data_IF_358346893069
#
_entry.id   IF_358346893069
#
_cell.length_a   1.000
_cell.length_b   1.000
_cell.length_c   1.000
_cell.angle_alpha   90.00
_cell.angle_beta   90.00
_cell.angle_gamma   90.00
#
_symmetry.space_group_name_H-M   'P 1'
#
loop_
_entity.id
_entity.type
_entity.pdbx_description
1 polymer ?
#
# COMPACT_ATOMS: atom_id res chain seq x y z
N UNK A 1 -43.96 -2.22 -36.72
CA UNK A 1 -44.19 -1.10 -36.66
C UNK A 1 -43.22 -1.46 -35.22
N UNK A 2 -42.34 -0.35 -34.52
CA UNK A 2 -41.15 -0.55 -33.88
C UNK A 2 -41.68 -0.19 -32.37
N UNK A 3 -41.73 -1.59 -31.49
CA UNK A 3 -42.51 -0.90 -30.53
C UNK A 3 -41.09 -0.04 -29.58
N UNK A 4 -41.12 1.03 -28.27
CA UNK A 4 -41.05 1.40 -27.87
C UNK A 4 -40.46 1.20 -26.32
N UNK A 5 -38.79 0.46 -26.85
CA UNK A 5 -38.38 -0.33 -25.69
C UNK A 5 -37.55 0.73 -24.96
N UNK A 6 -37.41 1.42 -23.51
CA UNK A 6 -36.88 1.85 -22.19
C UNK A 6 -35.36 1.41 -22.67
N UNK A 7 -34.44 2.17 -22.57
CA UNK A 7 -33.04 1.58 -21.98
C UNK A 7 -32.98 0.97 -21.16
N UNK A 8 -33.37 -0.10 -20.84
CA UNK A 8 -32.58 -0.97 -19.55
C UNK A 8 -31.66 -1.00 -19.05
N UNK A 9 -31.68 0.24 -18.01
CA UNK A 9 -30.55 0.16 -16.73
C UNK A 9 -30.35 -1.21 -15.87
N UNK A 10 -29.35 -2.14 -16.47
CA UNK A 10 -28.88 -3.14 -16.01
C UNK A 10 -27.73 -2.53 -15.63
N UNK A 11 -26.86 -1.82 -14.35
CA UNK A 11 -25.82 -2.76 -13.46
C UNK A 11 -25.79 -2.51 -12.45
N UNK A 12 -25.69 -2.84 -11.86
CA UNK A 12 -24.95 -3.45 -10.28
C UNK A 12 -25.80 -2.19 -8.61
N UNK A 13 -26.80 -2.99 -8.83
CA UNK A 13 -27.20 -2.73 -7.12
C UNK A 13 -26.34 -3.97 -6.53
N UNK A 14 -25.78 -3.71 -5.87
CA UNK A 14 -24.65 -4.35 -5.20
C UNK A 14 -25.14 -5.29 -3.72
N UNK A 15 -25.46 -6.90 -4.12
CA UNK A 15 -26.39 -7.10 -2.82
C UNK A 15 -25.47 -6.86 -1.90
N UNK A 16 -26.53 -6.17 -1.22
CA UNK A 16 -26.33 -5.92 0.29
C UNK A 16 -26.38 -7.59 1.36
N UNK A 17 -25.91 -8.61 0.78
CA UNK A 17 -26.30 -9.80 1.16
C UNK A 17 -25.14 -10.55 1.98
N UNK A 18 -23.83 -10.15 1.79
CA UNK A 18 -22.95 -11.14 2.24
C UNK A 18 -21.96 -10.18 3.06
N UNK A 19 -22.44 -9.51 4.23
CA UNK A 19 -21.11 -8.74 5.98
C UNK A 19 -22.24 -9.92 6.71
N UNK A 20 -22.06 -11.02 6.74
CA UNK A 20 -21.76 -11.35 8.25
C UNK A 20 -20.79 -10.77 8.59
N UNK A 21 -20.38 -9.41 9.61
CA UNK A 21 -19.34 -8.71 9.88
C UNK A 21 -18.49 -10.20 10.60
N UNK A 22 -17.51 -10.32 10.39
CA UNK A 22 -16.39 -10.52 10.67
C UNK A 22 -15.96 -10.36 12.04
N UNK A 23 -16.01 -10.90 13.42
CA UNK A 23 -15.94 -10.41 14.22
C UNK A 23 -14.87 -9.60 14.16
N UNK A 24 -15.57 -8.77 15.38
CA UNK A 24 -14.66 -7.45 15.52
C UNK A 24 -13.01 -7.84 16.16
N UNK A 25 -12.22 -7.80 14.73
CA UNK A 25 -10.76 -8.45 15.15
C UNK A 25 -10.35 -7.04 15.82
N UNK A 26 -10.15 -7.74 17.30
CA UNK A 26 -9.21 -6.42 17.86
C UNK A 26 -7.93 -6.42 17.66
N UNK A 27 -7.01 -5.26 17.84
CA UNK A 27 -5.74 -5.16 17.43
C UNK A 27 -5.00 -4.54 18.64
N UNK A 28 -4.31 -5.66 18.62
CA UNK A 28 -3.28 -4.74 20.30
C UNK A 28 -2.21 -4.40 20.19
N UNK A 29 -0.68 -4.07 20.73
CA UNK A 29 0.01 -3.76 20.31
C UNK A 29 1.35 -4.82 19.69
N UNK A 30 1.81 -4.69 18.77
CA UNK A 30 2.63 -5.77 18.79
C UNK A 30 3.77 -5.92 19.76
N UNK A 31 4.12 -7.21 20.18
CA UNK A 31 5.13 -7.66 20.77
C UNK A 31 6.32 -7.85 20.38
N UNK A 32 7.41 -7.57 21.43
CA UNK A 32 8.91 -7.72 21.04
C UNK A 32 9.44 -9.06 20.94
N UNK A 33 10.59 -8.71 19.62
CA UNK A 33 11.10 -10.13 19.54
C UNK A 33 9.93 -10.39 17.79
N UNK A 34 8.77 -10.14 18.20
CA UNK A 34 7.93 -10.69 16.55
C UNK A 34 7.24 -9.93 15.40
N UNK A 35 6.79 -10.33 14.61
CA UNK A 35 6.03 -9.46 13.74
C UNK A 35 7.18 -8.78 12.69
N UNK A 36 6.74 -8.04 11.91
CA UNK A 36 7.70 -7.69 10.23
C UNK A 36 7.08 -6.41 10.22
N UNK A 37 7.48 -5.29 9.91
CA UNK A 37 7.73 -3.73 10.06
C UNK A 37 7.96 -3.82 8.56
N UNK A 38 6.92 -3.00 7.56
CA UNK A 38 6.73 -3.19 6.80
C UNK A 38 6.95 -1.28 6.07
N UNK A 39 8.05 -0.91 5.48
CA UNK A 39 8.71 0.24 4.87
C UNK A 39 8.22 1.08 3.82
N UNK A 40 7.02 1.60 3.24
CA UNK A 40 6.49 2.04 2.26
C UNK A 40 6.14 3.69 2.19
N UNK A 41 6.39 4.47 0.87
CA UNK A 41 5.76 5.60 0.56
C UNK A 41 4.04 5.38 0.66
N UNK A 42 3.77 6.18 1.59
CA UNK A 42 2.29 6.48 1.35
C UNK A 42 2.08 7.93 0.65
N UNK A 43 0.75 7.61 -0.40
CA UNK A 43 0.52 8.83 -1.55
C UNK A 43 0.11 9.78 -1.26
N UNK A 44 0.61 10.89 -1.36
CA UNK A 44 0.31 12.46 -1.69
C UNK A 44 -0.96 12.70 -1.77
N UNK A 45 -1.59 13.03 -0.19
CA UNK A 45 -2.72 13.56 -0.17
C UNK A 45 -2.82 14.70 -1.33
N UNK A 46 -4.13 14.69 -1.95
CA UNK A 46 -4.87 15.11 -2.65
C UNK A 46 -4.88 17.06 -3.02
N UNK A 47 -3.88 17.63 -1.97
CA UNK A 47 -3.85 19.03 -2.02
C UNK A 47 -2.18 19.00 -1.94
N UNK A 48 -1.19 18.71 -1.85
CA UNK A 48 -0.07 18.79 -1.55
C UNK A 48 0.83 17.64 -2.08
N UNK A 49 1.40 17.92 -2.88
CA UNK A 49 2.31 16.49 -3.30
C UNK A 49 4.22 16.47 -2.13
N UNK A 50 3.89 16.06 -1.09
CA UNK A 50 4.66 15.63 -0.41
C UNK A 50 4.35 14.22 -0.24
N UNK A 51 5.77 13.57 -0.52
CA UNK A 51 5.19 11.97 0.01
C UNK A 51 5.85 11.68 1.07
N UNK A 52 5.04 11.21 1.54
CA UNK A 52 4.76 11.06 3.09
C UNK A 52 5.53 9.48 3.54
N UNK A 53 6.19 9.06 4.10
CA UNK A 53 6.89 8.09 4.76
C UNK A 53 6.20 7.02 5.70
N UNK A 54 5.91 5.94 5.74
CA UNK A 54 4.97 5.34 6.43
C UNK A 54 6.03 3.65 6.64
N UNK A 55 5.28 3.21 7.85
CA UNK A 55 6.04 1.97 8.43
C UNK A 55 4.68 1.36 9.53
N UNK A 56 4.70 -0.04 9.21
CA UNK A 56 3.75 -0.98 9.55
C UNK A 56 4.39 -1.96 10.13
N UNK A 57 3.73 -1.98 11.34
CA UNK A 57 4.73 -2.99 11.97
C UNK A 57 3.22 -3.98 12.44
N UNK A 58 3.40 -5.40 11.86
CA UNK A 58 2.19 -6.15 12.12
C UNK A 58 2.77 -7.32 12.61
N UNK A 59 2.20 -7.68 13.36
CA UNK A 59 2.37 -8.91 14.34
C UNK A 59 1.16 -9.73 14.34
N UNK A 60 0.92 -10.88 13.51
CA UNK A 60 -0.23 -11.80 14.17
C UNK A 60 0.10 -12.77 15.09
N UNK A 61 -1.40 -12.32 16.10
CA UNK A 61 -0.81 -13.71 17.52
C UNK A 61 -1.21 -14.86 17.00
N UNK A 62 -1.14 -15.92 17.56
CA UNK A 62 -0.92 -17.44 17.36
C UNK A 62 -2.58 -18.09 18.17
N UNK A 63 -2.20 -17.26 19.22
CA UNK A 63 -3.69 -17.02 20.37
C UNK A 63 -4.64 -15.33 20.34
N UNK A 64 -5.26 -15.32 20.48
CA UNK A 64 -6.05 -14.16 21.28
C UNK A 64 -5.30 -13.76 22.47
N UNK A 65 -5.18 -12.40 22.23
CA UNK A 65 -4.78 -11.70 23.81
C UNK A 65 -5.52 -11.24 24.50
N UNK A 66 -4.92 -10.85 25.82
CA UNK A 66 -5.57 -11.25 26.80
C UNK A 66 -7.34 -10.07 26.53
N UNK A 67 -7.66 -9.29 25.67
CA UNK A 67 -8.78 -8.81 25.07
C UNK A 67 -9.49 -9.37 24.39
N UNK A 68 -8.84 -10.69 23.72
CA UNK A 68 -9.69 -10.71 22.07
C UNK A 68 -8.56 -10.39 21.20
N UNK A 69 -7.64 -10.05 21.36
CA UNK A 69 -6.56 -8.88 19.91
C UNK A 69 -6.13 -10.15 19.46
N UNK A 70 -6.18 -10.36 17.87
CA UNK A 70 -5.66 -11.32 16.96
C UNK A 70 -4.42 -10.88 16.17
N UNK A 71 -3.84 -9.50 16.42
CA UNK A 71 -2.64 -9.37 15.99
C UNK A 71 -2.28 -7.95 16.63
N UNK A 72 -1.10 -7.72 16.34
CA UNK A 72 -0.44 -6.43 17.14
C UNK A 72 -0.24 -5.46 15.69
N UNK A 73 -0.59 -4.27 15.63
CA UNK A 73 -0.78 -3.21 14.48
C UNK A 73 0.19 -1.89 15.27
N UNK A 74 0.99 -1.88 14.49
CA UNK A 74 1.62 -0.33 14.79
C UNK A 74 1.86 0.69 13.79
N UNK A 75 2.06 1.80 13.48
CA UNK A 75 1.84 2.71 12.69
C UNK A 75 2.58 3.88 13.04
N UNK A 76 3.44 4.33 12.02
CA UNK A 76 4.03 5.44 12.19
C UNK A 76 4.38 6.61 10.81
N UNK A 77 4.05 7.25 10.51
CA UNK A 77 3.94 8.27 9.01
C UNK A 77 4.91 9.25 9.79
N UNK A 78 5.33 9.96 8.88
CA UNK A 78 6.24 11.24 8.93
C UNK A 78 7.60 11.48 7.49
N UNK A 79 8.38 12.06 7.94
CA UNK A 79 9.47 12.17 7.67
C UNK A 79 10.73 11.14 7.12
N UNK A 80 11.40 10.64 6.75
CA UNK A 80 12.10 9.51 5.87
C UNK A 80 13.23 9.23 7.55
N UNK A 81 13.36 10.32 8.00
CA UNK A 81 14.67 10.32 8.91
C UNK A 81 13.53 9.88 10.65
N UNK A 82 12.42 10.65 10.73
CA UNK A 82 11.35 9.77 11.98
C UNK A 82 10.79 7.89 11.19
N UNK A 83 10.61 8.44 10.30
CA UNK A 83 10.23 6.78 10.30
C UNK A 83 11.05 6.04 10.52
N UNK A 84 12.52 6.21 9.55
CA UNK A 84 13.79 5.09 9.87
C UNK A 84 13.86 4.81 11.38
N UNK A 85 13.93 6.32 12.05
CA UNK A 85 14.27 6.50 13.39
C UNK A 85 13.43 5.21 14.34
N UNK A 86 12.18 5.39 14.02
CA UNK A 86 11.02 4.72 14.77
C UNK A 86 11.02 3.05 14.31
N UNK A 87 11.73 2.81 13.00
CA UNK A 87 11.93 1.37 12.62
C UNK A 87 12.72 0.82 13.26
N UNK A 88 13.82 1.24 13.66
CA UNK A 88 15.11 0.95 14.33
C UNK A 88 15.46 0.51 15.76
N UNK A 89 14.04 1.76 16.21
CA UNK A 89 14.24 1.38 17.58
C UNK A 89 13.05 0.12 17.82
N UNK A 90 11.94 -0.59 17.00
CA UNK A 90 11.45 -1.55 17.44
C UNK A 90 12.40 -2.97 17.03
N UNK A 91 12.21 -3.54 18.58
CA UNK A 91 12.10 -4.76 18.75
C UNK A 91 12.01 -6.09 17.60
N UNK A 92 11.48 -5.61 16.30
CA UNK A 92 10.87 -6.50 15.47
C UNK A 92 11.27 -7.83 14.70
N UNK A 93 11.86 -8.57 14.07
CA UNK A 93 12.23 -9.72 13.91
C UNK A 93 12.31 -9.41 12.63
N UNK A 94 11.87 -8.92 11.59
CA UNK A 94 11.49 -8.75 10.03
C UNK A 94 11.46 -7.41 10.12
N UNK A 95 12.44 -6.72 8.94
CA UNK A 95 12.34 -5.41 8.42
C UNK A 95 12.32 -5.52 6.96
N UNK A 96 11.35 -4.98 6.37
CA UNK A 96 10.85 -4.47 4.90
C UNK A 96 10.83 -3.64 4.64
N UNK A 97 11.32 -3.52 3.40
CA UNK A 97 11.52 -2.20 2.72
C UNK A 97 10.57 -2.48 1.03
N UNK A 98 9.53 -1.56 0.73
CA UNK A 98 8.99 -1.37 -0.81
C UNK A 98 9.73 -0.80 -1.81
N UNK A 99 10.00 -1.94 -2.99
CA UNK A 99 10.80 -1.84 -4.24
C UNK A 99 9.91 -1.72 -5.09
N UNK A 100 10.16 -1.17 -6.64
CA UNK A 100 9.09 -0.78 -6.78
C UNK A 100 9.11 -1.89 -8.00
N UNK A 101 10.50 -2.54 -8.39
CA UNK A 101 11.06 -4.00 -9.54
C UNK A 101 10.55 -4.99 -8.48
N UNK A 102 11.02 -5.12 -7.45
CA UNK A 102 11.14 -6.50 -6.61
C UNK A 102 10.19 -6.61 -5.17
N UNK A 103 9.14 -5.77 -4.98
CA UNK A 103 8.33 -6.03 -3.87
C UNK A 103 8.80 -5.42 -2.99
N UNK A 104 8.78 -6.51 -1.48
CA UNK A 104 9.20 -6.31 -0.51
C UNK A 104 10.73 -6.73 -0.45
N UNK A 105 11.71 -6.33 0.00
CA UNK A 105 13.42 -5.82 0.37
C UNK A 105 13.59 -6.02 1.63
N UNK A 106 14.44 -6.66 2.28
CA UNK A 106 14.72 -6.59 3.36
C UNK A 106 15.59 -5.11 3.44
N UNK A 107 15.31 -4.47 4.50
CA UNK A 107 15.58 -3.33 4.61
C UNK A 107 17.11 -3.17 5.19
N UNK A 108 17.41 -2.19 4.11
CA UNK A 108 19.04 -1.91 4.74
C UNK A 108 19.92 -1.88 5.69
N UNK A 109 21.00 -2.14 6.26
CA UNK A 109 21.19 -1.98 8.00
C UNK A 109 21.83 -0.75 7.69
N UNK A 110 22.20 -0.02 6.86
CA UNK A 110 22.05 1.62 7.06
C UNK A 110 21.46 2.28 5.93
N UNK A 111 20.96 3.69 6.91
CA UNK A 111 19.91 4.33 6.28
C UNK A 111 20.35 5.21 4.90
N UNK A 112 21.76 5.42 4.86
CA UNK A 112 21.66 6.07 3.20
C UNK A 112 21.26 5.05 2.11
N UNK A 113 21.40 3.76 2.54
CA UNK A 113 21.47 2.73 1.35
C UNK A 113 19.45 2.73 1.40
N UNK A 114 18.69 3.14 2.03
CA UNK A 114 17.37 3.21 1.94
C UNK A 114 16.70 3.91 0.81
N UNK A 115 16.21 4.16 -0.05
CA UNK A 115 16.12 4.33 -1.48
C UNK A 115 14.71 3.87 -1.52
N UNK A 116 13.63 5.09 -1.28
CA UNK A 116 12.51 4.46 -1.87
C UNK A 116 11.96 5.56 -2.79
N UNK A 117 12.14 4.91 -4.19
CA UNK A 117 11.37 5.53 -5.15
C UNK A 117 9.90 6.32 -5.15
N UNK A 118 9.34 7.50 -5.22
CA UNK A 118 8.46 7.66 -5.54
C UNK A 118 7.74 6.91 -6.51
N UNK A 119 6.79 5.75 -6.56
CA UNK A 119 6.13 5.23 -7.88
C UNK A 119 6.14 6.26 -9.34
N UNK A 120 7.43 6.52 -10.43
CA UNK A 120 7.10 7.36 -11.36
C UNK A 120 6.22 6.82 -11.41
N UNK A 121 5.29 7.99 -11.82
CA UNK A 121 3.93 7.81 -12.65
C UNK A 121 4.53 7.99 -13.90
N UNK A 122 4.80 6.28 -13.96
CA UNK A 122 5.27 5.57 -15.88
C UNK A 122 3.75 5.93 -16.34
N UNK A 123 3.32 7.87 -16.53
CA UNK A 123 2.80 7.80 -18.08
C UNK A 123 3.33 7.12 -18.58
N UNK A 124 3.15 5.76 -19.16
CA UNK A 124 3.10 5.40 -20.23
C UNK A 124 2.47 6.52 -21.12
N UNK A 125 3.16 7.78 -22.10
CA UNK A 125 2.63 8.08 -22.69
C UNK A 125 2.39 7.29 -23.80
N UNK A 126 0.77 7.17 -24.37
CA UNK A 126 0.42 6.50 -25.04
C UNK A 126 1.31 6.97 -26.40
N UNK A 127 1.60 6.77 -27.35
CA UNK A 127 1.90 7.06 -28.43
C UNK A 127 0.61 7.85 -29.09
N UNK A 128 0.37 9.32 -29.05
CA UNK A 128 -0.78 9.77 -29.87
C UNK A 128 -1.17 8.74 -31.01
N UNK A 129 -2.35 8.40 -31.13
CA UNK A 129 -2.39 7.86 -32.69
C UNK A 129 -2.31 9.55 -33.64
N UNK A 130 -1.37 9.40 -34.46
CA UNK A 130 -1.31 10.48 -35.02
C UNK A 130 0.01 10.62 -35.73
N UNK A 131 1.16 10.17 -35.92
CA UNK A 131 2.54 10.58 -36.44
C UNK A 131 2.62 10.13 -37.36
N UNK A 132 1.96 11.21 -38.17
CA UNK A 132 3.01 10.80 -39.95
C UNK A 132 4.12 11.11 -40.78
N UNK A 133 5.07 10.86 -40.08
CA UNK A 133 6.44 10.85 -40.48
C UNK A 133 7.01 9.37 -40.57
N UNK A 134 6.57 8.54 -41.54
CA UNK A 134 7.51 7.16 -42.42
C UNK A 134 8.27 7.94 -43.06
N UNK A 135 9.32 7.80 -43.39
CA UNK A 135 10.61 8.26 -44.71
C UNK A 135 9.81 7.37 -45.41
N UNK A 136 9.77 8.67 -46.55
CA UNK A 136 9.73 8.63 -47.93
C UNK A 136 10.62 8.34 -48.70
N UNK A 137 10.92 6.87 -49.01
CA UNK A 137 11.65 5.87 -50.16
C UNK A 137 11.48 6.31 -51.58
N UNK A 138 11.85 7.10 -52.67
CA UNK A 138 12.20 7.65 -53.75
C UNK A 138 13.15 7.99 -54.42
#
# INVERSE_FOLDING_TARGET
MIDMAEPRKVQRHWNTELTEAAPEQRIGTPRPGHGTIYVHLSGAGERERHTVWAATWEDPFDQPGENGEVAGIATREGSREEVLAWVRSQPAVTLLLAHPDEGWIPLPANDDDVVLHEPEHRIKRRPRPGDPDGPTAS
#
